data_IF_548770200584
#
_entry.id   IF_548770200584
#
_cell.length_a   1.000
_cell.length_b   1.000
_cell.length_c   1.000
_cell.angle_alpha   90.00
_cell.angle_beta   90.00
_cell.angle_gamma   90.00
#
_symmetry.space_group_name_H-M   'P 1'
#
loop_
_entity.id
_entity.type
_entity.pdbx_description
1 polymer ?
#
# COMPACT_ATOMS: atom_id res chain seq x y z
N UNK A 1 -54.27 4.99 6.23
CA UNK A 1 -53.39 5.68 5.56
C UNK A 1 -52.05 5.31 5.69
N UNK A 2 -51.17 4.20 6.07
CA UNK A 2 -49.60 3.90 6.50
C UNK A 2 -48.65 4.02 5.12
N UNK A 3 -47.96 4.90 5.55
CA UNK A 3 -47.18 5.44 4.87
C UNK A 3 -45.65 4.00 5.15
N UNK A 4 -45.69 3.17 3.94
CA UNK A 4 -44.69 2.33 4.48
C UNK A 4 -43.10 3.21 4.08
N UNK A 5 -42.43 3.25 5.03
CA UNK A 5 -41.14 3.97 4.42
C UNK A 5 -40.00 2.45 4.12
N UNK A 6 -40.11 1.84 3.22
CA UNK A 6 -38.79 1.27 2.63
C UNK A 6 -37.42 1.76 2.77
N UNK A 7 -36.79 1.63 4.15
CA UNK A 7 -35.38 1.60 3.74
C UNK A 7 -34.77 0.39 2.75
N UNK A 8 -34.08 1.44 1.47
CA UNK A 8 -33.21 0.86 0.66
C UNK A 8 -32.01 0.78 1.13
N UNK A 9 -31.37 -0.15 2.00
CA UNK A 9 -30.19 -0.69 2.72
C UNK A 9 -29.00 -0.12 1.47
N UNK A 10 -28.03 0.97 1.28
CA UNK A 10 -27.03 1.10 0.21
C UNK A 10 -26.31 -0.52 0.94
N UNK A 11 -26.21 -1.11 0.01
CA UNK A 11 -24.96 -2.22 0.15
C UNK A 11 -23.63 -1.42 0.22
N UNK A 12 -22.94 -1.29 0.74
CA UNK A 12 -21.71 -0.20 0.32
C UNK A 12 -20.84 -1.86 -0.46
N UNK A 13 -20.79 -1.24 -1.62
CA UNK A 13 -19.93 -2.22 -2.63
C UNK A 13 -18.56 -2.36 -1.97
N UNK A 14 -17.95 -3.36 -1.87
CA UNK A 14 -16.47 -3.42 -1.84
C UNK A 14 -15.88 -2.65 -2.63
N UNK A 15 -14.45 -2.05 -1.97
CA UNK A 15 -13.95 -0.87 -2.75
C UNK A 15 -13.47 -1.72 -4.07
N UNK A 16 -14.02 -1.00 -5.56
CA UNK A 16 -13.34 -1.37 -6.83
C UNK A 16 -12.35 -0.91 -6.45
N UNK A 17 -11.30 -1.50 -7.22
CA UNK A 17 -9.73 -1.50 -7.24
C UNK A 17 -9.18 -0.84 -8.97
N UNK A 18 -11.22 -0.72 -10.05
CA UNK A 18 -10.37 -0.65 -11.10
C UNK A 18 -10.44 0.72 -11.60
N UNK A 19 -10.89 1.80 -10.60
CA UNK A 19 -10.64 2.85 -10.67
C UNK A 19 -9.33 3.59 -10.15
N UNK A 20 -8.39 2.77 -9.82
CA UNK A 20 -6.86 3.25 -9.31
C UNK A 20 -6.06 2.42 -10.36
N UNK A 21 -6.47 1.59 -11.28
CA UNK A 21 -5.86 0.43 -12.46
C UNK A 21 -4.93 1.48 -13.11
N UNK A 22 -3.47 1.86 -13.33
CA UNK A 22 -2.82 2.25 -14.62
C UNK A 22 -1.67 2.34 -13.77
N UNK A 23 -0.37 3.29 -14.44
CA UNK A 23 0.99 3.32 -14.39
C UNK A 23 0.85 4.62 -13.60
N UNK A 24 1.92 5.36 -12.79
CA UNK A 24 2.18 6.60 -12.01
C UNK A 24 3.52 6.70 -11.59
N UNK A 25 3.46 8.08 -12.09
CA UNK A 25 5.00 8.40 -11.62
C UNK A 25 5.27 9.57 -11.01
N UNK A 26 6.03 9.82 -9.75
CA UNK A 26 6.21 11.01 -9.49
C UNK A 26 7.84 11.14 -8.71
N UNK A 27 8.00 12.37 -7.66
CA UNK A 27 9.17 12.76 -7.00
C UNK A 27 8.86 12.83 -5.43
N UNK A 28 9.66 13.10 -4.51
CA UNK A 28 9.51 13.30 -3.01
C UNK A 28 11.30 13.86 -2.54
N UNK A 29 11.19 14.80 -2.40
CA UNK A 29 12.30 14.86 -0.98
C UNK A 29 11.94 14.57 0.33
N UNK A 30 12.40 13.62 0.77
CA UNK A 30 12.45 12.61 1.79
C UNK A 30 12.97 12.90 2.89
N UNK A 31 12.79 13.94 4.03
CA UNK A 31 13.46 14.43 5.41
C UNK A 31 13.83 13.14 6.04
N UNK A 32 15.18 13.12 6.24
CA UNK A 32 15.71 12.26 7.15
C UNK A 32 15.70 12.27 8.89
N UNK A 33 15.77 11.77 9.78
CA UNK A 33 15.61 11.83 11.13
C UNK A 33 17.18 13.11 11.36
N UNK A 34 18.13 13.26 10.88
CA UNK A 34 18.96 13.90 11.07
C UNK A 34 18.79 15.62 10.37
N UNK A 35 17.30 16.24 9.50
CA UNK A 35 17.17 16.88 8.97
C UNK A 35 17.49 16.99 7.47
N UNK A 36 18.71 15.79 7.18
CA UNK A 36 19.37 15.97 5.23
C UNK A 36 17.65 15.32 4.39
N UNK A 37 17.85 16.61 3.28
CA UNK A 37 16.52 15.69 2.19
C UNK A 37 17.30 14.88 1.25
N UNK A 38 16.83 13.38 1.08
CA UNK A 38 17.19 12.75 0.34
C UNK A 38 15.93 12.48 -0.85
N UNK A 39 16.51 13.27 -1.85
CA UNK A 39 15.66 13.23 -4.02
C UNK A 39 15.19 11.93 -3.67
N UNK A 40 14.14 11.06 -4.15
CA UNK A 40 13.64 9.89 -4.80
C UNK A 40 12.45 10.12 -5.92
N UNK A 41 12.79 9.39 -6.87
CA UNK A 41 11.77 8.94 -7.60
C UNK A 41 11.07 7.78 -7.49
N UNK A 42 9.62 7.90 -7.46
CA UNK A 42 8.89 6.46 -7.49
C UNK A 42 7.93 6.26 -8.62
N UNK A 43 7.67 5.35 -9.01
CA UNK A 43 6.79 4.88 -9.87
C UNK A 43 5.82 3.28 -9.41
N UNK A 44 4.46 3.44 -9.63
CA UNK A 44 3.59 2.82 -9.00
C UNK A 44 2.73 2.21 -10.17
N UNK A 45 2.65 0.95 -10.21
CA UNK A 45 1.77 0.43 -11.01
C UNK A 45 0.59 -0.26 -10.76
N UNK A 46 -0.48 -0.09 -10.86
CA UNK A 46 -2.00 -1.25 -10.17
C UNK A 46 -2.48 -1.82 -11.63
N UNK A 47 -2.65 -3.18 -11.34
CA UNK A 47 -3.58 -3.62 -12.39
C UNK A 47 -4.57 -4.74 -11.77
N UNK A 48 -5.46 -4.79 -12.46
CA UNK A 48 -6.43 -5.87 -11.72
C UNK A 48 -6.05 -7.43 -12.46
N UNK A 49 -6.63 -8.22 -11.39
CA UNK A 49 -5.79 -9.75 -11.63
C UNK A 49 -7.57 -10.21 -11.29
N UNK A 50 -8.06 -11.62 -11.72
CA UNK A 50 -9.11 -12.29 -11.98
C UNK A 50 -9.56 -12.03 -10.83
N UNK A 51 -8.83 -12.41 -9.35
CA UNK A 51 -9.24 -12.64 -7.81
C UNK A 51 -8.57 -11.19 -7.07
N UNK A 52 -8.27 -10.37 -7.52
CA UNK A 52 -8.06 -9.68 -6.86
C UNK A 52 -7.27 -8.27 -8.17
N UNK A 53 -6.04 -7.68 -7.37
CA UNK A 53 -5.28 -6.93 -7.99
C UNK A 53 -3.49 -7.29 -7.42
N UNK A 54 -2.83 -6.50 -8.37
CA UNK A 54 -1.62 -6.73 -8.00
C UNK A 54 -1.20 -4.68 -7.88
N UNK A 55 -0.46 -4.78 -7.04
CA UNK A 55 0.45 -3.50 -6.55
C UNK A 55 1.99 -3.79 -7.18
N UNK A 56 2.67 -2.87 -7.96
CA UNK A 56 4.36 -3.08 -7.50
C UNK A 56 4.35 -1.32 -8.13
N UNK A 57 5.85 -1.20 -7.24
CA UNK A 57 6.29 0.14 -7.10
C UNK A 57 7.94 0.42 -7.42
N UNK A 58 8.27 0.88 -7.14
CA UNK A 58 9.86 1.76 -7.75
C UNK A 58 9.80 2.28 -6.66
N UNK A 59 11.00 2.46 -5.79
CA UNK A 59 11.96 3.52 -5.59
C UNK A 59 13.34 4.08 -5.96
N UNK A 60 13.92 4.91 -6.94
CA UNK A 60 15.16 5.25 -6.95
C UNK A 60 15.44 6.17 -5.92
N UNK A 61 16.17 6.26 -5.12
CA UNK A 61 17.02 6.89 -4.00
C UNK A 61 18.57 7.41 -4.87
N UNK A 62 18.27 9.19 -4.40
CA UNK A 62 19.81 9.61 -4.88
C UNK A 62 20.40 9.66 -3.74
N UNK A 63 21.12 8.91 -3.37
CA UNK A 63 22.51 9.48 -2.17
C UNK A 63 23.45 10.78 -2.46
N UNK A 64 23.45 11.36 -1.37
CA UNK A 64 24.89 12.53 -1.17
C UNK A 64 26.09 12.19 -1.80
N UNK A 65 26.27 10.95 -2.03
CA UNK A 65 27.70 10.57 -1.89
C UNK A 65 27.79 10.06 -3.50
N UNK A 66 26.49 10.44 -4.51
CA UNK A 66 26.11 10.24 -6.10
C UNK A 66 25.66 8.72 -6.01
N UNK A 67 25.41 7.80 -4.93
CA UNK A 67 25.39 6.88 -5.41
C UNK A 67 23.39 6.59 -5.63
N UNK A 68 23.21 5.62 -6.27
CA UNK A 68 21.68 5.43 -6.94
C UNK A 68 21.37 3.85 -6.14
N UNK A 69 20.30 4.01 -5.48
CA UNK A 69 19.55 2.48 -5.33
C UNK A 69 18.26 2.46 -5.53
N UNK A 70 18.18 1.67 -6.19
CA UNK A 70 16.59 1.07 -6.67
C UNK A 70 16.20 0.29 -5.62
N UNK A 71 15.10 0.14 -5.09
CA UNK A 71 14.39 -0.81 -4.61
C UNK A 71 12.61 -1.28 -5.55
N UNK A 72 12.47 -2.67 -5.48
CA UNK A 72 11.12 -2.91 -6.01
C UNK A 72 10.83 -3.89 -5.25
N UNK A 73 9.00 -3.51 -5.31
CA UNK A 73 8.27 -4.54 -5.09
C UNK A 73 7.03 -4.35 -5.91
N UNK A 74 6.63 -6.18 -5.96
CA UNK A 74 5.34 -6.48 -6.44
C UNK A 74 4.65 -7.70 -5.13
N UNK A 75 3.39 -7.30 -5.50
CA UNK A 75 2.60 -7.93 -4.32
C UNK A 75 1.22 -8.08 -5.07
N UNK A 76 0.76 -9.37 -5.25
CA UNK A 76 -0.63 -9.50 -5.20
C UNK A 76 -1.64 -9.71 -4.16
N UNK A 77 -2.54 -9.00 -4.63
CA UNK A 77 -3.85 -8.88 -3.03
C UNK A 77 -5.08 -9.82 -3.61
N UNK A 78 -5.37 -10.79 -2.81
CA UNK A 78 -6.63 -11.49 -3.47
C UNK A 78 -7.78 -10.91 -1.83
N UNK A 79 -8.86 -10.92 -2.25
CA UNK A 79 -10.34 -10.32 -1.37
C UNK A 79 -10.10 -11.45 -0.66
N UNK A 80 -9.94 -11.35 0.56
CA UNK A 80 -9.99 -11.99 2.48
C UNK A 80 -11.85 -11.90 2.34
N UNK A 81 -12.08 -12.80 3.42
CA UNK A 81 -13.45 -13.04 3.97
C UNK A 81 -13.91 -11.59 4.51
N UNK A 82 -13.31 -10.66 4.78
CA UNK A 82 -13.89 -9.84 5.23
C UNK A 82 -14.04 -8.21 3.70
N UNK A 83 -14.99 -7.70 3.94
CA UNK A 83 -15.39 -6.75 2.84
C UNK A 83 -14.28 -5.46 3.01
N UNK A 84 -13.73 -5.21 1.84
CA UNK A 84 -12.98 -4.30 1.52
C UNK A 84 -11.10 -4.49 2.37
N UNK A 85 -11.41 -5.43 2.56
CA UNK A 85 -9.58 -6.05 3.09
C UNK A 85 -9.01 -7.17 2.44
N UNK A 86 -8.07 -6.93 1.79
CA UNK A 86 -7.19 -7.84 0.97
C UNK A 86 -6.07 -8.56 1.34
N UNK A 87 -6.00 -9.79 1.30
CA UNK A 87 -4.50 -10.19 1.50
C UNK A 87 -3.75 -10.32 0.84
N UNK A 88 -2.10 -10.07 0.74
CA UNK A 88 -1.34 -10.44 0.52
C UNK A 88 -1.14 -12.03 0.23
N UNK A 89 -0.28 -12.70 -1.00
CA UNK A 89 0.17 -13.84 -1.28
C UNK A 89 1.45 -13.95 -1.94
N UNK A 90 1.94 -14.01 -0.66
CA UNK A 90 3.80 -13.82 -1.04
C UNK A 90 4.84 -14.61 -0.98
N UNK A 91 3.81 -15.64 -0.36
CA UNK A 91 4.66 -17.25 -0.57
C UNK A 91 4.09 -18.73 -0.95
N UNK A 92 4.98 -19.88 -1.83
CA UNK A 92 3.79 -20.84 -1.96
C UNK A 92 4.43 -22.05 -0.55
N UNK A 93 3.26 -22.20 0.06
CA UNK A 93 3.20 -23.36 1.12
C UNK A 93 4.12 -24.63 0.30
N UNK A 94 4.35 -25.67 1.03
CA UNK A 94 4.81 -27.52 0.25
C UNK A 94 3.14 -28.18 -0.40
N UNK A 95 1.82 -26.98 0.14
CA UNK A 95 0.76 -27.73 -0.95
C UNK A 95 0.45 -27.06 -2.39
N UNK A 96 1.06 -25.97 -2.47
CA UNK A 96 1.17 -25.42 -3.84
C UNK A 96 0.21 -23.82 -3.48
N UNK A 97 -0.40 -23.76 -1.94
CA UNK A 97 -1.20 -22.68 -1.87
C UNK A 97 -0.85 -21.34 -0.98
N UNK A 98 -0.68 -20.47 -1.92
CA UNK A 98 -0.51 -19.01 -1.50
C UNK A 98 -0.68 -18.66 -0.23
N UNK A 99 -0.05 -18.11 0.95
CA UNK A 99 -0.48 -17.67 2.44
C UNK A 99 0.71 -16.21 2.58
N UNK A 100 0.39 -16.20 3.57
CA UNK A 100 1.14 -14.72 3.82
C UNK A 100 2.01 -15.04 4.30
N UNK A 101 3.39 -14.01 4.37
CA UNK A 101 4.06 -14.12 5.48
C UNK A 101 4.06 -14.14 6.98
N UNK A 102 5.18 -14.70 7.68
CA UNK A 102 4.73 -14.24 8.84
C UNK A 102 5.40 -13.64 9.84
N UNK A 103 5.05 -12.92 10.19
CA UNK A 103 6.01 -11.26 11.02
C UNK A 103 6.61 -11.94 12.76
N UNK A 104 6.14 -13.30 12.62
CA UNK A 104 6.58 -13.71 14.08
C UNK A 104 7.86 -15.10 13.76
N UNK A 105 8.49 -15.15 12.30
CA UNK A 105 9.61 -15.10 11.92
C UNK A 105 10.27 -14.11 10.93
N UNK A 106 10.00 -12.89 11.44
CA UNK A 106 10.87 -11.79 11.00
C UNK A 106 10.31 -11.16 9.51
N UNK A 107 9.14 -12.49 8.82
CA UNK A 107 9.06 -11.85 7.25
C UNK A 107 7.23 -10.83 7.94
N UNK A 108 7.28 -9.70 6.77
CA UNK A 108 6.58 -8.62 6.82
C UNK A 108 5.19 -9.47 6.37
N UNK A 109 4.14 -8.47 7.16
CA UNK A 109 3.05 -9.30 6.83
C UNK A 109 2.17 -8.46 6.24
N UNK A 110 1.70 -8.39 5.23
CA UNK A 110 1.34 -7.57 3.78
C UNK A 110 -0.16 -7.57 4.05
N UNK A 111 -0.73 -6.17 3.84
CA UNK A 111 -2.67 -6.33 3.40
C UNK A 111 -3.36 -5.41 3.08
N UNK A 112 -4.15 -4.92 1.64
CA UNK A 112 -4.66 -3.98 1.50
C UNK A 112 -5.77 -3.85 1.68
N UNK A 113 -6.32 -2.33 2.19
CA UNK A 113 -7.59 -2.18 2.19
C UNK A 113 -8.39 -0.76 1.20
N UNK A 114 -9.46 -1.09 0.33
CA UNK A 114 -10.09 -0.07 -0.09
C UNK A 114 -11.29 0.46 0.37
N UNK A 115 -11.20 1.32 1.03
CA UNK A 115 -12.43 2.65 1.52
C UNK A 115 -12.48 3.86 0.65
N UNK A 116 -13.78 4.26 -0.08
CA UNK A 116 -13.62 4.93 -0.54
C UNK A 116 -13.02 4.91 -2.22
N UNK A 117 -12.13 6.27 -2.12
CA UNK A 117 -10.90 6.90 -2.97
C UNK A 117 -9.79 6.65 -2.69
N UNK A 118 -9.69 5.72 -1.41
CA UNK A 118 -8.47 5.29 -1.23
C UNK A 118 -7.84 3.84 -0.74
N UNK A 119 -6.50 3.51 -1.88
CA UNK A 119 -6.07 2.22 -1.66
C UNK A 119 -5.05 2.44 -0.62
N UNK A 120 -5.25 1.42 0.65
CA UNK A 120 -4.26 1.84 1.38
C UNK A 120 -3.53 0.30 1.14
N UNK A 121 -2.10 0.28 1.51
CA UNK A 121 -0.97 -1.06 1.33
C UNK A 121 -0.60 -1.08 3.07
N UNK A 122 -1.33 -1.49 3.69
CA UNK A 122 0.10 -1.98 5.06
C UNK A 122 1.10 -2.99 4.88
N UNK A 123 2.05 -3.21 5.92
CA UNK A 123 3.48 -3.90 6.05
C UNK A 123 3.55 -3.44 7.21
N UNK A 124 3.63 -4.63 8.66
CA UNK A 124 3.90 -5.32 9.59
C UNK A 124 5.12 -6.18 9.91
N UNK A 125 6.53 -5.33 10.34
CA UNK A 125 7.48 -6.29 10.65
C UNK A 125 8.01 -6.45 11.84
N UNK A 126 8.09 -7.58 12.76
CA UNK A 126 8.16 -7.92 13.84
C UNK A 126 9.79 -8.03 13.88
N UNK A 127 10.61 -7.02 14.97
CA UNK A 127 12.43 -7.45 15.16
C UNK A 127 12.21 -8.59 16.18
N UNK A 128 13.56 -9.01 16.51
CA UNK A 128 13.85 -9.94 17.56
C UNK A 128 13.54 -9.90 18.31
N UNK A 129 13.39 -8.43 19.11
CA UNK A 129 13.23 -8.26 20.62
C UNK A 129 11.51 -7.89 20.58
N UNK A 130 10.87 -8.20 19.61
CA UNK A 130 9.17 -7.70 19.89
C UNK A 130 9.10 -6.22 19.42
N UNK A 131 9.95 -5.78 19.07
CA UNK A 131 10.04 -4.06 18.47
C UNK A 131 9.10 -4.13 17.25
N UNK A 132 7.80 -3.32 16.73
CA UNK A 132 7.38 -3.22 15.64
C UNK A 132 7.62 -2.37 14.92
N UNK A 133 7.49 -2.54 13.23
CA UNK A 133 7.54 -1.51 12.45
C UNK A 133 6.71 -1.56 11.86
N UNK A 134 5.51 -0.15 11.44
CA UNK A 134 4.23 -0.64 10.61
C UNK A 134 4.50 0.53 9.49
N UNK A 135 4.38 0.03 8.45
CA UNK A 135 4.38 1.10 6.98
C UNK A 135 2.72 0.80 6.49
N UNK A 136 2.49 2.46 5.83
CA UNK A 136 1.35 2.53 5.66
C UNK A 136 1.59 3.27 4.67
N UNK A 137 0.90 2.41 3.04
CA UNK A 137 0.79 3.66 1.86
C UNK A 137 -0.44 3.83 1.66
N UNK A 138 -1.05 4.96 1.60
CA UNK A 138 -2.48 5.22 1.08
C UNK A 138 -2.02 5.99 -0.25
N UNK A 139 -2.91 5.88 -1.16
CA UNK A 139 -3.34 6.43 -2.78
C UNK A 139 -4.04 6.82 -2.66
N UNK A 140 -4.62 8.15 -2.93
CA UNK A 140 -5.76 8.31 -2.94
C UNK A 140 -6.24 9.11 -4.28
N UNK A 141 -7.59 8.42 -5.19
CA UNK A 141 -7.50 9.33 -6.21
C UNK A 141 -7.89 10.67 -6.23
N UNK A 142 -6.93 11.31 -7.89
CA UNK A 142 -7.09 12.31 -7.75
C UNK A 142 -6.74 12.99 -8.83
N UNK A 143 -7.27 14.10 -9.40
CA UNK A 143 -7.29 14.76 -10.92
C UNK A 143 -6.22 14.22 -12.05
N UNK A 144 -5.58 13.75 -12.12
CA UNK A 144 -5.05 13.43 -13.36
C UNK A 144 -3.79 12.46 -12.63
N UNK A 145 -4.27 11.44 -11.78
CA UNK A 145 -3.09 10.48 -10.44
C UNK A 145 -3.55 10.01 -9.25
N UNK A 146 -2.87 10.10 -8.28
CA UNK A 146 -2.73 9.60 -7.21
C UNK A 146 -2.02 10.84 -6.24
N UNK A 147 -2.81 11.04 -5.14
CA UNK A 147 -1.96 11.64 -3.82
C UNK A 147 -1.63 10.37 -3.41
N UNK A 148 0.05 10.44 -3.02
CA UNK A 148 0.29 9.06 -2.22
C UNK A 148 1.19 9.84 -0.79
N UNK A 149 0.75 9.01 0.55
CA UNK A 149 1.34 9.65 1.89
C UNK A 149 1.66 8.47 1.75
N UNK A 150 2.75 8.17 2.31
CA UNK A 150 3.34 7.04 3.37
C UNK A 150 4.14 7.43 4.28
N UNK A 151 3.40 6.68 5.25
CA UNK A 151 3.77 6.54 6.81
C UNK A 151 4.27 5.81 7.15
N UNK A 152 5.58 6.07 7.90
CA UNK A 152 6.37 4.74 9.07
C UNK A 152 6.17 4.67 10.53
N UNK A 153 5.85 3.82 11.33
CA UNK A 153 5.53 4.02 12.62
C UNK A 153 6.35 2.76 13.02
N UNK A 154 7.32 3.34 14.11
CA UNK A 154 8.05 2.27 14.85
C UNK A 154 7.72 2.33 16.57
N UNK A 155 7.13 1.39 16.88
CA UNK A 155 6.49 1.20 17.87
C UNK A 155 5.34 2.23 18.83
N UNK A 156 4.48 2.07 17.46
CA UNK A 156 3.41 3.67 17.90
C UNK A 156 4.32 4.45 17.42
N UNK A 157 4.78 4.82 17.30
CA UNK A 157 5.54 6.55 16.80
C UNK A 157 5.83 6.69 15.73
N UNK A 158 5.42 7.61 15.08
CA UNK A 158 5.59 7.85 13.93
C UNK A 158 6.77 8.19 13.54
N UNK A 159 7.92 8.01 12.77
CA UNK A 159 9.31 7.82 12.62
C UNK A 159 9.51 8.67 11.29
N UNK A 160 8.51 8.52 10.25
CA UNK A 160 8.73 9.20 8.77
C UNK A 160 7.49 8.81 8.17
N UNK A 161 7.23 10.43 7.12
CA UNK A 161 6.27 10.53 6.48
C UNK A 161 6.65 11.04 5.43
N UNK A 162 5.90 10.51 3.90
CA UNK A 162 6.36 11.33 2.82
C UNK A 162 5.01 11.52 2.33
N UNK A 163 4.89 12.57 1.66
CA UNK A 163 3.41 12.97 0.65
C UNK A 163 3.97 13.35 -0.82
N UNK A 164 3.13 12.87 -1.49
CA UNK A 164 3.87 13.55 -2.69
C UNK A 164 2.22 13.31 -4.08
N UNK A 165 2.23 14.12 -4.85
CA UNK A 165 1.37 13.28 -6.04
C UNK A 165 2.46 12.58 -6.98
N UNK A 166 1.31 11.39 -7.47
CA UNK A 166 2.29 10.55 -8.90
C UNK A 166 1.02 10.49 -9.67
N UNK A 167 1.69 11.23 -10.67
CA UNK A 167 0.74 11.51 -12.02
C UNK A 167 0.82 10.25 -12.99
N UNK A 168 -0.57 9.94 -13.33
CA UNK A 168 -1.13 8.67 -14.68
C UNK A 168 -0.08 9.25 -15.85
N UNK A 169 0.40 8.04 -16.30
CA UNK A 169 0.98 7.78 -17.34
C UNK A 169 -0.12 7.85 -18.68
#
# INVERSE_FOLDING_TARGET
>A
MLILFALTGLKAHAGDIAPFVGSYVGSANVVDEDGSETPRDMSVSIQELKDGFNVSWTTTTYKADGRVKDQKFSIDFKQSDRDDVYSAAMKRNVFGHEVPLDPMRGEPFVWGRIEGDTLTVFSLFIGETGDYELQQFDRTLAEGGLDLSFSRFRNGVKSRSVETFLKKQ
#
